data_IF_137191170295
#
_entry.id   IF_137191170295
#
_cell.length_a   1.000
_cell.length_b   1.000
_cell.length_c   1.000
_cell.angle_alpha   90.00
_cell.angle_beta   90.00
_cell.angle_gamma   90.00
#
_symmetry.space_group_name_H-M   'P 1'
#
loop_
_entity.id
_entity.type
_entity.pdbx_description
1 polymer ?
#
# COMPACT_ATOMS: atom_id res chain seq x y z
N UNK A 1 27.90 -11.25 12.44
CA UNK A 1 27.43 -10.62 11.27
C UNK A 1 26.36 -10.70 10.66
N UNK A 2 26.02 -12.00 10.39
CA UNK A 2 24.92 -12.40 9.51
C UNK A 2 23.41 -11.87 10.42
N UNK A 3 23.58 -12.40 11.76
CA UNK A 3 22.44 -12.15 12.55
C UNK A 3 21.99 -11.26 12.83
N UNK A 4 22.40 -9.85 12.65
CA UNK A 4 22.64 -8.39 13.12
C UNK A 4 22.30 -8.09 11.40
N UNK A 5 22.34 -8.03 10.53
CA UNK A 5 21.26 -8.15 8.90
C UNK A 5 20.36 -8.40 9.24
N UNK A 6 19.93 -9.79 9.97
CA UNK A 6 18.29 -10.15 10.01
C UNK A 6 17.76 -9.76 10.88
N UNK A 7 18.32 -9.41 11.78
CA UNK A 7 17.57 -8.51 13.01
C UNK A 7 16.94 -6.89 12.47
N UNK A 8 18.16 -6.30 11.48
CA UNK A 8 18.28 -5.35 10.97
C UNK A 8 16.97 -5.06 10.00
N UNK A 9 17.10 -6.32 9.22
CA UNK A 9 16.12 -6.22 8.02
C UNK A 9 14.58 -6.51 8.53
N UNK A 10 14.74 -7.24 9.49
CA UNK A 10 13.35 -7.26 10.53
C UNK A 10 12.84 -5.79 11.19
N UNK A 11 13.69 -5.35 11.67
CA UNK A 11 13.23 -4.07 12.32
C UNK A 11 13.14 -2.92 11.32
N UNK A 12 13.62 -2.95 10.36
CA UNK A 12 13.25 -2.47 8.76
C UNK A 12 11.85 -2.34 8.59
N UNK A 13 11.52 -3.76 8.41
CA UNK A 13 10.41 -3.95 7.58
C UNK A 13 9.38 -3.94 8.77
N UNK A 14 9.26 -4.28 9.89
CA UNK A 14 8.55 -4.03 10.50
C UNK A 14 8.01 -2.26 10.76
N UNK A 15 9.32 -1.46 10.82
CA UNK A 15 9.12 0.31 10.85
C UNK A 15 8.33 0.82 9.60
N UNK A 16 8.63 -0.02 8.70
CA UNK A 16 8.15 0.41 7.20
C UNK A 16 6.87 -0.11 6.90
N UNK A 17 6.27 -0.96 7.70
CA UNK A 17 5.00 -1.67 7.67
C UNK A 17 4.24 -0.99 8.69
N UNK A 18 4.45 -0.93 9.76
CA UNK A 18 4.10 -0.23 11.19
C UNK A 18 3.56 1.39 10.53
N UNK A 19 4.21 2.34 9.73
CA UNK A 19 4.39 3.46 9.49
C UNK A 19 3.27 3.52 8.32
N UNK A 20 3.24 2.39 7.62
CA UNK A 20 2.35 2.67 6.37
C UNK A 20 0.70 2.70 6.52
N UNK A 21 0.61 2.40 7.53
CA UNK A 21 -1.51 2.73 7.34
C UNK A 21 -1.42 4.01 8.16
N UNK A 22 -1.07 4.74 9.27
CA UNK A 22 -0.47 5.82 9.45
C UNK A 22 -0.59 6.93 8.19
N UNK A 23 0.70 6.50 7.45
CA UNK A 23 1.02 7.66 6.35
C UNK A 23 0.03 7.24 5.35
N UNK A 24 -0.37 6.56 5.03
CA UNK A 24 -1.34 6.68 3.81
C UNK A 24 -2.24 7.49 4.09
N UNK A 25 -3.32 7.66 5.66
CA UNK A 25 -4.51 7.91 5.95
C UNK A 25 -4.17 9.26 5.69
N UNK A 26 -2.93 9.52 6.23
CA UNK A 26 -2.29 10.97 5.77
C UNK A 26 -2.24 11.56 4.16
N UNK A 27 -1.90 10.61 3.89
CA UNK A 27 -1.90 10.79 2.35
C UNK A 27 -2.98 10.71 1.51
N UNK A 28 -4.26 9.83 2.24
CA UNK A 28 -5.89 10.03 1.75
C UNK A 28 -6.31 11.68 1.53
N UNK A 29 -6.29 12.17 3.01
CA UNK A 29 -6.81 13.17 3.53
C UNK A 29 -6.14 14.50 2.57
N UNK A 30 -4.80 14.49 2.82
CA UNK A 30 -4.35 15.47 1.75
C UNK A 30 -4.62 15.37 0.20
N UNK A 31 -5.10 13.92 -0.87
CA UNK A 31 -5.69 13.65 -2.21
C UNK A 31 -7.06 14.33 -2.12
N UNK A 32 -7.98 14.76 -0.87
CA UNK A 32 -8.91 15.18 -1.08
C UNK A 32 -10.07 13.69 -0.45
N UNK A 33 -9.55 13.52 0.39
CA UNK A 33 -9.88 11.71 0.80
C UNK A 33 -10.58 10.88 -0.68
N UNK A 34 -9.82 10.55 -1.15
CA UNK A 34 -10.07 9.76 -2.40
C UNK A 34 -8.91 9.20 -2.27
N UNK A 35 -9.73 7.67 -2.34
CA UNK A 35 -9.07 6.34 -1.76
C UNK A 35 -7.69 6.10 -2.90
N UNK A 36 -8.52 6.39 -4.08
CA UNK A 36 -7.96 5.51 -5.66
C UNK A 36 -6.58 6.63 -5.47
N UNK A 37 -6.81 7.54 -5.62
CA UNK A 37 -5.34 8.45 -5.85
C UNK A 37 -4.17 7.69 -5.07
N UNK A 38 -4.14 7.72 -3.89
CA UNK A 38 -2.81 7.56 -3.30
C UNK A 38 -2.46 6.02 -3.69
N UNK A 39 -3.69 5.13 -4.34
CA UNK A 39 -2.68 3.58 -4.67
C UNK A 39 -2.13 3.92 -5.63
N UNK A 40 -2.36 5.04 -6.66
CA UNK A 40 -1.23 5.12 -8.06
C UNK A 40 0.27 5.23 -7.56
N UNK A 41 0.13 6.10 -6.43
CA UNK A 41 1.44 7.01 -6.13
C UNK A 41 2.07 5.95 -5.08
N UNK A 42 1.58 4.94 -4.67
CA UNK A 42 2.43 3.29 -4.03
C UNK A 42 2.35 2.99 -4.80
N UNK A 43 1.67 2.32 -5.98
CA UNK A 43 1.64 1.32 -7.57
C UNK A 43 3.10 1.75 -7.86
N UNK A 44 3.40 3.04 -7.98
CA UNK A 44 4.58 3.88 -8.91
C UNK A 44 6.23 3.50 -7.63
N UNK A 45 5.76 4.08 -6.36
CA UNK A 45 6.15 3.62 -5.64
C UNK A 45 7.44 2.33 -4.99
N UNK A 46 6.18 1.26 -5.33
CA UNK A 46 7.12 0.02 -5.26
C UNK A 46 7.78 -0.29 -6.60
N UNK A 47 7.20 0.35 -7.95
CA UNK A 47 7.76 -0.40 -8.99
C UNK A 47 9.37 0.55 -8.90
N UNK A 48 9.37 1.85 -8.21
CA UNK A 48 10.50 2.44 -8.50
C UNK A 48 11.40 1.59 -7.84
N UNK A 49 11.27 1.41 -6.14
CA UNK A 49 12.02 0.25 -5.44
C UNK A 49 12.17 -0.78 -5.55
N UNK A 50 11.42 -1.21 -6.12
CA UNK A 50 11.69 -2.78 -6.94
C UNK A 50 12.42 -3.30 -8.01
N UNK A 51 12.47 -2.41 -8.76
CA UNK A 51 13.66 -2.32 -9.93
C UNK A 51 15.22 -1.25 -9.71
N UNK A 52 15.00 -0.43 -8.56
CA UNK A 52 16.12 0.35 -8.84
C UNK A 52 17.08 -0.25 -7.53
N UNK A 53 16.74 -0.88 -6.14
CA UNK A 53 17.37 -1.17 -5.35
C UNK A 53 17.97 -2.41 -5.66
N UNK A 54 17.67 -3.90 -6.25
CA UNK A 54 17.84 -4.93 -6.70
C UNK A 54 18.70 -4.70 -7.50
N UNK A 55 18.33 -3.96 -8.43
CA UNK A 55 19.28 -3.76 -9.55
C UNK A 55 20.66 -2.85 -9.64
N UNK A 56 21.06 -2.07 -8.35
CA UNK A 56 21.69 -1.48 -8.30
C UNK A 56 22.67 -2.24 -7.26
N UNK A 57 22.14 -2.86 -6.68
CA UNK A 57 23.13 -4.45 -5.48
C UNK A 57 23.35 -5.30 -6.48
N UNK A 58 23.15 -5.81 -7.74
CA UNK A 58 23.24 -6.73 -9.12
C UNK A 58 24.68 -5.87 -9.33
N UNK A 59 24.41 -4.85 -9.83
CA UNK A 59 25.47 -4.13 -10.85
C UNK A 59 26.73 -4.11 -9.74
N UNK A 60 26.73 -3.72 -8.44
CA UNK A 60 28.10 -3.49 -7.80
C UNK A 60 28.08 -4.85 -7.72
N UNK A 61 27.34 -5.89 -7.53
CA UNK A 61 28.06 -7.18 -7.65
C UNK A 61 28.77 -8.09 -8.86
N UNK A 62 28.50 -7.26 -10.22
CA UNK A 62 29.32 -7.87 -11.29
C UNK A 62 27.90 -8.59 -11.57
N UNK A 63 26.92 -9.25 -11.18
CA UNK A 63 26.05 -9.97 -11.32
C UNK A 63 25.00 -9.94 -12.31
N UNK A 64 24.30 -9.12 -12.63
CA UNK A 64 23.26 -8.11 -13.83
C UNK A 64 22.57 -9.28 -14.85
N UNK A 65 23.64 -10.04 -15.20
CA UNK A 65 23.50 -10.45 -16.26
C UNK A 65 23.79 -12.16 -16.23
N UNK A 66 24.05 -12.48 -14.94
CA UNK A 66 24.34 -14.25 -14.80
C UNK A 66 23.15 -14.74 -14.23
N UNK A 67 23.06 -15.68 -14.31
CA UNK A 67 22.22 -17.07 -13.51
C UNK A 67 20.63 -16.33 -14.02
N UNK A 68 20.21 -16.15 -14.95
CA UNK A 68 18.49 -15.97 -14.80
C UNK A 68 18.10 -17.03 -15.58
N UNK A 69 17.07 -17.54 -15.14
CA UNK A 69 16.09 -18.96 -15.38
C UNK A 69 14.69 -18.57 -15.76
N UNK A 70 14.74 -19.05 -16.72
CA UNK A 70 12.42 -18.88 -17.06
C UNK A 70 11.60 -19.63 -16.17
N UNK A 71 12.69 -21.14 -14.94
CA UNK A 71 11.55 -21.00 -13.95
C UNK A 71 11.93 -19.54 -12.80
N UNK A 72 13.08 -19.23 -12.35
CA UNK A 72 12.88 -18.13 -11.58
C UNK A 72 12.49 -17.17 -11.87
N UNK A 73 12.20 -16.47 -13.07
CA UNK A 73 11.35 -15.32 -13.13
C UNK A 73 10.20 -15.83 -13.40
N UNK A 74 9.51 -16.46 -13.86
CA UNK A 74 8.18 -17.21 -13.37
C UNK A 74 8.04 -17.15 -12.26
N UNK A 75 8.16 -17.64 -11.25
CA UNK A 75 8.24 -17.88 -9.91
C UNK A 75 8.28 -16.74 -9.23
N UNK A 76 9.02 -15.66 -9.94
CA UNK A 76 9.37 -14.45 -9.13
C UNK A 76 7.99 -13.76 -9.48
N UNK A 77 7.74 -13.48 -10.74
CA UNK A 77 7.22 -13.11 -11.50
C UNK A 77 5.53 -13.23 -10.62
N UNK A 78 5.05 -15.14 -10.02
CA UNK A 78 3.73 -14.94 -9.75
C UNK A 78 4.19 -14.24 -8.01
N UNK A 79 5.24 -14.60 -7.69
CA UNK A 79 5.43 -14.26 -6.11
C UNK A 79 5.07 -12.39 -5.90
N UNK A 80 5.30 -11.35 -7.50
CA UNK A 80 5.17 -10.20 -7.11
C UNK A 80 3.66 -10.02 -7.58
N UNK A 81 3.12 -10.66 -8.03
CA UNK A 81 1.34 -10.73 -8.56
C UNK A 81 1.28 -11.08 -7.31
N UNK A 82 0.64 -12.02 -6.39
CA UNK A 82 0.83 -12.62 -5.37
C UNK A 82 1.12 -11.33 -4.06
N UNK A 83 2.17 -10.54 -4.26
CA UNK A 83 2.49 -9.84 -3.07
C UNK A 83 1.01 -8.83 -3.83
N UNK A 84 1.11 -7.60 -4.91
CA UNK A 84 0.47 -7.15 -5.28
C UNK A 84 -1.19 -7.18 -5.13
N UNK A 85 -1.61 -8.18 -5.13
CA UNK A 85 -2.89 -8.53 -4.95
C UNK A 85 -3.31 -8.29 -3.42
N UNK A 86 -2.30 -8.94 -2.57
CA UNK A 86 -2.37 -8.44 -0.75
C UNK A 86 -2.33 -7.28 -0.60
N UNK A 87 -1.46 -6.48 -1.37
CA UNK A 87 -1.40 -5.20 -1.05
C UNK A 87 -2.82 -4.34 -1.48
N UNK A 88 -3.49 -4.54 -2.29
CA UNK A 88 -5.03 -4.34 -3.02
C UNK A 88 -6.02 -4.95 -2.44
N UNK A 89 -5.78 -5.57 -1.70
CA UNK A 89 -6.95 -6.27 -0.65
C UNK A 89 -6.92 -5.47 0.73
N UNK A 90 -5.79 -5.02 1.13
CA UNK A 90 -5.34 -4.29 2.42
C UNK A 90 -5.62 -2.82 2.42
N UNK A 91 -5.82 -3.06 0.64
CA UNK A 91 -6.44 -0.78 0.75
C UNK A 91 -7.77 -1.35 0.24
N UNK A 92 -8.28 -2.45 0.01
CA UNK A 92 -9.72 -2.65 -0.09
C UNK A 92 -10.46 -2.09 1.07
N UNK A 93 -10.12 -3.11 2.41
CA UNK A 93 -10.09 -3.17 3.51
C UNK A 93 -10.17 -1.86 3.96
N UNK A 94 -9.07 -1.35 4.18
CA UNK A 94 -8.93 0.21 4.72
C UNK A 94 -10.23 1.21 4.13
N UNK A 95 -9.94 1.07 2.56
CA UNK A 95 -11.09 1.44 1.95
C UNK A 95 -12.54 1.81 2.42
N UNK A 96 -12.82 0.93 2.48
CA UNK A 96 -14.76 -0.13 2.77
C UNK A 96 -14.56 0.18 4.71
N UNK A 97 -13.68 0.93 4.96
CA UNK A 97 -14.04 1.57 7.04
C UNK A 97 -13.33 0.88 7.59
N UNK A 98 -12.62 0.52 6.97
CA UNK A 98 -11.00 -0.77 7.56
C UNK A 98 -10.17 0.40 8.64
N UNK A 99 -10.08 0.61 9.73
CA UNK A 99 -8.92 1.45 11.16
C UNK A 99 -7.31 0.83 10.88
N UNK A 100 -6.84 1.59 10.27
CA UNK A 100 -5.13 0.98 10.33
C UNK A 100 -4.68 0.30 11.48
N UNK A 101 -4.78 0.49 12.81
CA UNK A 101 -4.87 -0.19 14.13
C UNK A 101 -5.48 -1.08 14.02
N UNK A 102 -6.39 -1.56 12.95
CA UNK A 102 -7.00 -3.37 13.25
C UNK A 102 -6.98 -3.82 12.29
N UNK A 103 -6.91 -3.53 11.27
CA UNK A 103 -6.71 -4.35 9.62
C UNK A 103 -5.41 -4.78 9.48
N UNK A 104 -3.92 -3.77 9.82
CA UNK A 104 -3.33 -4.03 9.69
C UNK A 104 -2.18 -5.19 10.83
N UNK A 105 -2.56 -5.02 11.89
CA UNK A 105 -2.28 -5.74 12.49
C UNK A 105 -3.07 -7.79 12.22
N UNK A 106 -4.12 -7.73 11.83
CA UNK A 106 -4.96 -8.64 11.39
C UNK A 106 -4.06 -9.42 10.05
N UNK A 107 -3.93 -8.52 9.62
CA UNK A 107 -3.08 -9.14 8.38
C UNK A 107 -1.76 -9.50 8.33
N UNK A 108 -1.12 -8.83 9.26
CA UNK A 108 0.26 -9.05 9.88
C UNK A 108 0.51 -10.46 10.44
N UNK A 109 -1.08 -10.78 11.06
CA UNK A 109 -0.61 -11.37 12.29
C UNK A 109 -1.30 -13.01 11.39
N UNK A 110 -2.12 -12.74 10.05
CA UNK A 110 -2.80 -14.17 9.69
C UNK A 110 -1.78 -14.83 8.43
N UNK A 111 -0.99 -13.41 7.88
CA UNK A 111 0.19 -14.07 6.71
C UNK A 111 1.38 -14.93 7.46
N UNK A 112 1.89 -15.04 8.25
CA UNK A 112 2.62 -16.05 8.85
C UNK A 112 1.97 -17.49 9.24
N UNK A 113 0.78 -17.26 9.21
CA UNK A 113 -0.24 -18.60 9.84
C UNK A 113 -0.18 -19.31 7.99
N UNK A 114 -0.56 -18.34 7.26
CA UNK A 114 -0.53 -18.86 5.95
C UNK A 114 0.58 -19.52 5.66
N UNK A 115 1.61 -18.58 5.35
CA UNK A 115 3.15 -19.38 5.15
C UNK A 115 3.54 -20.33 5.74
N UNK A 116 3.27 -20.85 6.86
CA UNK A 116 3.50 -21.67 7.60
C UNK A 116 2.59 -23.16 7.03
N UNK A 117 1.41 -22.90 6.67
CA UNK A 117 0.86 -24.09 6.46
C UNK A 117 0.64 -24.41 5.09
N UNK A 118 1.22 -23.44 4.17
CA UNK A 118 1.80 -23.38 2.86
C UNK A 118 3.44 -24.51 2.99
N UNK A 119 4.26 -23.95 4.07
CA UNK A 119 5.28 -24.64 4.70
C UNK A 119 5.51 -26.56 4.75
N UNK A 120 4.49 -26.36 5.58
CA UNK A 120 4.20 -27.43 6.14
C UNK A 120 3.64 -29.03 4.71
N UNK A 121 2.82 -28.57 4.27
CA UNK A 121 2.50 -29.13 3.33
C UNK A 121 3.50 -29.12 2.08
N UNK A 122 4.05 -28.36 1.58
CA UNK A 122 5.26 -28.77 0.21
C UNK A 122 6.13 -28.85 0.83
N UNK A 123 6.49 -29.25 2.02
CA UNK A 123 7.76 -29.49 2.60
C UNK A 123 7.89 -30.87 2.86
N UNK A 124 6.05 -31.23 3.73
CA UNK A 124 5.89 -32.90 4.20
C UNK A 124 6.19 -32.50 5.84
N UNK A 125 6.47 -31.38 6.10
CA UNK A 125 6.86 -31.45 7.72
C UNK A 125 5.63 -31.79 8.97
N UNK A 126 5.25 -32.24 8.37
CA UNK A 126 3.34 -32.77 9.39
C UNK A 126 4.00 -33.64 10.75
N UNK A 127 4.89 -33.88 10.57
CA UNK A 127 5.33 -35.53 11.10
C UNK A 127 6.74 -34.86 11.79
N UNK A 128 7.14 -33.45 12.03
CA UNK A 128 8.64 -33.10 12.72
C UNK A 128 7.78 -31.70 13.09
N UNK A 129 6.79 -31.29 13.15
CA UNK A 129 6.01 -30.44 13.66
C UNK A 129 5.95 -30.67 14.82
N UNK A 130 6.81 -29.96 15.79
CA UNK A 130 6.50 -30.69 17.33
C UNK A 130 5.18 -29.61 18.21
N UNK A 131 4.67 -30.23 19.12
CA UNK A 131 4.02 -30.13 19.90
C UNK A 131 3.46 -28.20 20.48
N UNK A 132 4.68 -28.18 20.63
CA UNK A 132 5.42 -26.32 21.05
C UNK A 132 4.95 -25.39 19.35
N UNK A 133 5.35 -25.76 18.65
CA UNK A 133 5.32 -25.05 17.21
C UNK A 133 3.69 -24.77 17.17
N UNK A 134 2.70 -25.81 17.16
CA UNK A 134 1.34 -25.63 17.34
C UNK A 134 0.72 -24.82 18.46
N UNK A 135 1.01 -25.13 19.38
CA UNK A 135 0.65 -24.05 20.87
C UNK A 135 1.20 -22.30 20.17
N UNK A 136 2.17 -22.59 19.46
CA UNK A 136 2.24 -21.04 18.94
C UNK A 136 1.34 -20.56 17.72
N UNK A 137 1.31 -21.22 16.82
CA UNK A 137 0.42 -20.79 15.71
C UNK A 137 -1.24 -20.58 16.41
N UNK A 138 -1.34 -21.59 17.64
CA UNK A 138 -3.11 -20.91 18.40
C UNK A 138 -2.76 -20.05 19.39
N UNK A 139 -1.53 -19.79 19.88
CA UNK A 139 -1.46 -18.24 20.68
C UNK A 139 -1.12 -17.11 19.40
N UNK A 140 -0.87 -16.97 18.27
CA UNK A 140 -1.12 -15.99 17.20
C UNK A 140 -2.23 -15.70 16.70
N UNK A 141 -2.79 -17.05 16.64
CA UNK A 141 -4.33 -16.83 15.99
C UNK A 141 -5.52 -16.34 17.34
N UNK A 142 -4.91 -16.56 18.60
CA UNK A 142 -5.92 -16.62 19.67
C UNK A 142 -5.17 -14.50 19.81
N UNK A 143 -4.14 -14.51 19.91
CA UNK A 143 -3.74 -13.20 19.79
C UNK A 143 -4.32 -12.22 18.61
N UNK A 144 -4.44 -12.67 17.26
CA UNK A 144 -5.42 -11.60 16.39
C UNK A 144 -6.75 -11.62 16.68
N UNK A 145 -7.69 -12.54 16.91
CA UNK A 145 -8.91 -12.57 17.24
C UNK A 145 -9.06 -12.08 19.07
N UNK A 146 -7.98 -11.84 19.79
CA UNK A 146 -8.39 -10.94 20.84
C UNK A 146 -7.99 -9.41 20.46
N UNK A 147 -7.35 -8.84 19.26
CA UNK A 147 -6.94 -7.94 18.70
C UNK A 147 -8.23 -7.30 17.50
N UNK A 148 -9.34 -8.60 17.22
CA UNK A 148 -10.49 -8.10 16.11
C UNK A 148 -11.60 -7.83 17.76
N UNK A 149 -11.87 -8.51 18.76
CA UNK A 149 -12.92 -8.76 19.67
C UNK A 149 -12.25 -7.40 20.56
N UNK A 150 -11.13 -7.31 20.83
CA UNK A 150 -11.18 -6.02 21.63
C UNK A 150 -10.40 -4.82 21.28
N UNK A 151 -10.61 -4.74 20.02
CA UNK A 151 -10.52 -3.48 18.92
C UNK A 151 -10.88 -2.51 19.43
N UNK A 152 -10.62 -0.84 19.76
CA UNK A 152 -11.14 0.12 20.64
C UNK A 152 -11.74 0.32 19.25
N UNK A 153 -13.15 0.39 19.47
CA UNK A 153 -14.22 1.16 18.59
C UNK A 153 -14.20 2.51 19.16
N UNK A 154 -13.39 3.16 18.25
CA UNK A 154 -13.56 4.66 18.62
C UNK A 154 -14.69 5.84 18.73
N UNK A 155 -14.80 6.17 19.41
CA UNK A 155 -15.97 6.78 20.15
C UNK A 155 -16.70 7.60 18.67
N UNK A 156 -18.00 7.80 18.59
CA UNK A 156 -18.71 8.32 17.54
C UNK A 156 -17.73 9.60 18.01
N UNK A 157 -18.03 10.63 16.77
CA UNK A 157 -17.87 11.99 16.94
C UNK A 157 -18.41 12.54 17.38
N UNK A 158 -18.31 13.35 18.64
CA UNK A 158 -19.22 13.76 19.00
C UNK A 158 -19.25 15.36 18.06
N UNK A 159 -20.68 15.38 17.23
CA UNK A 159 -20.75 16.31 16.80
C UNK A 159 -20.80 17.84 17.90
N UNK A 160 -19.48 18.48 18.13
CA UNK A 160 -19.14 19.45 18.23
C UNK A 160 -19.68 20.55 17.21
N UNK A 161 -20.77 21.12 17.29
CA UNK A 161 -21.57 22.50 16.68
C UNK A 161 -20.53 23.33 16.42
N UNK A 162 -20.01 23.51 15.23
CA UNK A 162 -19.68 24.66 14.28
C UNK A 162 -20.58 24.40 13.29
N UNK A 163 -21.89 24.88 13.52
CA UNK A 163 -23.11 25.29 12.13
C UNK A 163 -23.13 26.35 12.24
N UNK A 164 -22.54 27.43 11.04
CA UNK A 164 -22.80 27.76 10.02
C UNK A 164 -21.56 28.68 9.18
N UNK A 165 -21.75 28.28 8.22
CA UNK A 165 -21.77 29.07 6.93
C UNK A 165 -22.54 30.63 6.86
N UNK A 166 -21.64 31.21 6.32
CA UNK A 166 -21.85 32.03 4.76
C UNK A 166 -20.75 31.57 3.88
N UNK A 167 -21.12 30.99 2.63
CA UNK A 167 -20.99 31.04 1.25
C UNK A 167 -20.77 32.70 1.11
N UNK A 168 -20.00 32.87 -0.12
CA UNK A 168 -19.80 34.69 -0.28
C UNK A 168 -18.88 35.57 0.43
N UNK A 169 -17.66 35.46 0.01
CA UNK A 169 -16.89 36.56 -0.72
C UNK A 169 -15.48 36.08 -0.78
N UNK A 170 -15.16 35.47 -1.50
CA UNK A 170 -14.05 35.97 -2.67
C UNK A 170 -14.60 35.57 -4.27
N UNK A 171 -15.24 36.45 -4.98
CA UNK A 171 -15.51 37.00 -5.97
C UNK A 171 -15.09 38.45 -6.13
N UNK A 172 -14.58 38.71 -7.11
CA UNK A 172 -14.41 40.66 -7.70
C UNK A 172 -13.04 40.65 -7.19
N UNK A 173 -12.02 40.35 -7.84
CA UNK A 173 -11.63 41.33 -8.33
C UNK A 173 -10.95 40.35 -9.86
N UNK A 174 -11.33 40.57 -11.08
CA UNK A 174 -10.95 40.31 -12.67
C UNK A 174 -10.73 42.38 -12.46
N UNK A 175 -9.69 42.11 -13.73
CA UNK A 175 -9.75 41.75 -14.84
C UNK A 175 -8.28 41.89 -15.63
N UNK A 176 -8.35 41.00 -17.05
CA UNK A 176 -7.59 41.48 -18.11
C UNK A 176 -5.97 41.06 -18.06
N UNK A 177 -5.54 40.23 -19.27
CA UNK A 177 -5.06 40.49 -20.69
C UNK A 177 -4.10 39.08 -20.78
N UNK A 178 -4.84 38.35 -21.81
CA UNK A 178 -4.31 37.70 -23.05
C UNK A 178 -3.72 36.54 -23.36
N UNK A 179 -3.41 35.95 -24.31
CA UNK A 179 -4.86 35.44 -25.30
C UNK A 179 -4.34 33.92 -25.55
N UNK A 180 -5.87 33.09 -25.84
CA UNK A 180 -5.70 31.89 -26.69
C UNK A 180 -4.24 31.32 -27.73
N UNK A 181 -4.01 30.10 -27.12
CA UNK A 181 -3.06 29.61 -28.63
C UNK A 181 -3.63 28.62 -29.29
N UNK A 182 -5.14 28.63 -28.96
CA UNK A 182 -5.85 27.37 -29.64
C UNK A 182 -6.99 28.30 -30.61
N UNK A 183 -7.12 29.19 -31.07
CA UNK A 183 -8.44 29.59 -31.96
C UNK A 183 -7.70 30.32 -33.19
N UNK A 184 -6.57 30.40 -33.65
CA UNK A 184 -6.23 30.23 -34.93
C UNK A 184 -5.60 29.26 -35.90
N UNK A 185 -6.45 27.93 -36.08
CA UNK A 185 -5.87 27.26 -37.04
C UNK A 185 -7.32 26.68 -37.62
N UNK A 186 -8.37 27.10 -37.06
CA UNK A 186 -9.67 26.18 -37.81
C UNK A 186 -10.70 27.44 -38.05
N UNK A 187 -11.01 27.49 -39.21
CA UNK A 187 -12.70 27.87 -39.53
C UNK A 187 -12.18 29.53 -39.83
N UNK A 188 -12.14 29.71 -41.66
CA UNK A 188 -12.79 29.40 -42.28
C UNK A 188 -14.00 31.06 -42.59
N UNK A 189 -13.42 31.89 -43.25
CA UNK A 189 -13.99 32.23 -44.73
C UNK A 189 -15.91 31.89 -44.37
N UNK A 190 -16.04 33.41 -44.88
CA UNK A 190 -17.36 34.14 -45.38
C UNK A 190 -17.39 35.16 -44.78
N UNK A 191 -18.29 35.77 -46.24
CA UNK A 191 -18.89 37.28 -45.95
C UNK A 191 -18.74 38.22 -45.30
N UNK A 192 -18.00 39.87 -45.85
CA UNK A 192 -18.62 40.23 -46.94
C UNK A 192 -20.35 40.24 -46.72
N UNK A 193 -20.29 41.81 -46.68
CA UNK A 193 -21.85 43.13 -46.81
C UNK A 193 -22.16 43.63 -45.73
N UNK A 194 -21.59 45.09 -46.07
CA UNK A 194 -22.25 46.42 -46.02
C UNK A 194 -21.79 47.23 -45.99
#
# INVERSE_FOLDING_TARGET
MHFIFVICGITLTALAWGSYGPILHEGQHHLGNDRIKPLICVGLAYLVVAVIIPSAILIAQGKLTSDWTFSGISWSFIAGTCGTFGAFGLIVALTNGGKPWVVMPLVFGFAPIVTTIISLVTKNLWSQAGPIFYAGIIMVVAGAVTVLLFAPKGAPPTKAAHAKEPAEKVAQTEPDARPSVMETLTGKKESENK
#
